data_IF_795934459539
#
_entry.id   IF_795934459539
#
_cell.length_a   1.000
_cell.length_b   1.000
_cell.length_c   1.000
_cell.angle_alpha   90.00
_cell.angle_beta   90.00
_cell.angle_gamma   90.00
#
_symmetry.space_group_name_H-M   'P 1'
#
loop_
_entity.id
_entity.type
_entity.pdbx_description
1 polymer ?
#
# COMPACT_ATOMS: atom_id res chain seq x y z
N UNK A 1 1.50 -8.76 -1.48
CA UNK A 1 1.11 -7.48 -1.95
C UNK A 1 2.22 -7.01 -3.09
N UNK A 2 3.27 -7.22 -3.00
CA UNK A 2 3.96 -6.92 -4.16
C UNK A 2 3.50 -6.43 -5.89
N UNK A 3 2.56 -7.01 -6.08
CA UNK A 3 1.45 -7.27 -7.49
C UNK A 3 0.84 -6.42 -7.37
N UNK A 4 0.38 -5.61 -6.44
CA UNK A 4 -0.35 -3.98 -6.33
C UNK A 4 0.69 -2.95 -6.75
N UNK A 5 0.77 -2.05 -7.60
CA UNK A 5 1.44 -1.57 -8.35
C UNK A 5 0.90 0.52 -8.16
N UNK A 6 1.63 1.17 -7.49
CA UNK A 6 1.34 2.51 -8.02
C UNK A 6 0.88 3.11 -9.68
N UNK A 7 0.19 3.06 -10.11
CA UNK A 7 -0.02 3.76 -11.58
C UNK A 7 0.59 5.02 -11.74
N UNK A 8 1.23 5.64 -11.28
CA UNK A 8 1.86 7.00 -11.64
C UNK A 8 3.18 6.66 -11.21
N UNK A 9 3.63 5.45 -10.40
CA UNK A 9 5.19 5.91 -10.24
C UNK A 9 5.54 4.35 -11.02
N UNK A 10 4.84 3.85 -11.42
CA UNK A 10 5.19 2.11 -12.06
C UNK A 10 5.68 1.07 -10.85
N UNK A 11 5.80 1.68 -9.47
CA UNK A 11 6.77 0.49 -8.67
C UNK A 11 5.37 0.38 -8.04
N UNK A 12 5.65 -1.43 -7.11
CA UNK A 12 4.94 -1.86 -6.50
C UNK A 12 4.69 -1.26 -4.53
N UNK A 13 3.84 -0.97 -3.89
CA UNK A 13 3.60 -0.27 -2.91
C UNK A 13 4.06 -0.59 -1.80
N UNK A 14 4.89 -1.67 -1.52
CA UNK A 14 5.75 -2.34 -0.65
C UNK A 14 7.10 -1.89 -0.38
N UNK A 15 7.66 -1.24 -2.27
CA UNK A 15 8.76 -0.87 -2.42
C UNK A 15 8.94 0.23 -2.11
N UNK A 16 7.76 1.16 -2.48
CA UNK A 16 7.42 2.52 -2.24
C UNK A 16 6.89 3.16 -0.89
N UNK A 17 7.30 1.85 0.15
CA UNK A 17 6.94 1.73 1.29
C UNK A 17 5.83 2.82 2.03
N UNK A 18 4.35 2.26 1.21
CA UNK A 18 3.13 2.90 1.27
C UNK A 18 2.41 2.08 2.36
N UNK A 19 2.84 1.05 2.71
CA UNK A 19 2.02 0.37 3.43
C UNK A 19 3.31 0.60 5.02
N UNK A 20 2.28 1.09 5.89
CA UNK A 20 2.60 1.14 7.48
C UNK A 20 2.75 0.18 8.47
N UNK A 21 1.42 -0.64 8.53
CA UNK A 21 1.11 -1.63 9.20
C UNK A 21 0.33 -2.58 8.79
N UNK A 22 -0.20 -3.66 9.32
CA UNK A 22 -0.62 -4.53 8.78
C UNK A 22 -1.02 -5.04 10.57
N UNK A 23 -2.67 -5.52 10.81
CA UNK A 23 -3.39 -6.02 11.95
C UNK A 23 -3.63 -7.60 11.43
N UNK A 24 -3.81 -8.52 11.94
CA UNK A 24 -4.78 -9.75 11.69
C UNK A 24 -5.81 -9.62 12.94
N UNK A 25 -6.91 -9.47 12.98
CA UNK A 25 -7.74 -9.50 14.04
C UNK A 25 -9.06 -10.20 14.26
N UNK A 26 -8.63 -11.53 14.48
CA UNK A 26 -9.63 -12.69 14.14
C UNK A 26 -10.05 -13.08 13.12
N UNK A 27 -11.35 -12.37 12.08
CA UNK A 27 -11.87 -12.93 11.18
C UNK A 27 -11.13 -11.55 10.12
N UNK A 28 -10.69 -10.59 10.36
CA UNK A 28 -10.52 -9.66 9.61
C UNK A 28 -9.03 -8.86 9.75
N UNK A 29 -8.58 -8.31 8.80
CA UNK A 29 -7.21 -8.13 8.02
C UNK A 29 -7.61 -6.64 8.12
N UNK A 30 -6.82 -5.56 9.10
CA UNK A 30 -6.57 -4.05 8.75
C UNK A 30 -5.44 -3.86 7.98
N UNK A 31 -5.29 -2.65 7.38
CA UNK A 31 -3.93 -2.19 6.73
C UNK A 31 -4.20 -1.03 6.98
N UNK A 32 -2.84 -0.46 7.52
CA UNK A 32 -2.57 1.06 7.95
C UNK A 32 -1.64 1.15 6.64
N UNK A 33 -2.43 2.54 6.08
CA UNK A 33 -1.27 2.89 4.70
C UNK A 33 -1.53 4.37 4.33
N UNK A 34 -0.58 4.96 3.44
CA UNK A 34 -0.46 6.08 2.95
C UNK A 34 -1.06 6.22 1.37
N UNK A 35 -0.52 7.41 0.98
CA UNK A 35 -0.30 7.24 -0.74
C UNK A 35 0.66 8.23 -0.71
N UNK A 36 1.04 8.29 -2.14
CA UNK A 36 2.66 9.04 -2.51
C UNK A 36 1.74 10.57 -1.99
N UNK A 37 0.58 11.00 -2.79
CA UNK A 37 -0.24 12.05 -2.47
C UNK A 37 -1.36 12.46 -1.95
N UNK A 38 -1.55 13.14 -1.20
CA UNK A 38 -3.43 12.48 -0.62
C UNK A 38 -4.52 13.35 -1.46
N UNK A 39 -4.20 13.92 -2.53
CA UNK A 39 -5.30 14.14 -3.93
C UNK A 39 -5.29 13.18 -4.66
N UNK A 40 -4.56 11.60 -4.63
CA UNK A 40 -4.37 10.97 -5.63
C UNK A 40 -5.43 10.51 -6.60
N UNK A 41 -6.01 10.91 -7.88
CA UNK A 41 -7.19 10.69 -8.10
C UNK A 41 -6.85 8.76 -8.46
N UNK A 42 -6.05 7.83 -8.10
CA UNK A 42 -5.73 6.80 -8.17
C UNK A 42 -5.80 5.80 -6.75
N UNK A 43 -6.32 6.59 -5.95
CA UNK A 43 -5.78 6.49 -4.16
C UNK A 43 -6.99 4.96 -3.91
N UNK A 44 -7.83 5.05 -4.70
CA UNK A 44 -9.23 3.75 -4.89
C UNK A 44 -8.67 2.91 -6.17
N UNK A 45 -7.97 2.75 -6.54
CA UNK A 45 -6.99 2.00 -7.64
C UNK A 45 -6.20 1.16 -6.50
N UNK A 46 -5.70 1.70 -5.95
CA UNK A 46 -4.32 1.30 -5.07
C UNK A 46 -5.01 0.46 -4.08
N UNK A 47 -6.16 1.65 -3.03
CA UNK A 47 -6.73 0.64 -1.87
C UNK A 47 -7.23 -0.86 -2.71
N UNK A 48 -8.17 -0.43 -3.72
CA UNK A 48 -9.13 -1.86 -4.07
C UNK A 48 -7.89 -2.85 -4.88
N UNK A 49 -6.86 -2.43 -4.79
CA UNK A 49 -5.56 -3.66 -5.30
C UNK A 49 -5.12 -4.21 -4.18
N UNK A 50 -5.25 -3.21 -2.83
CA UNK A 50 -4.62 -4.35 -1.64
C UNK A 50 -5.32 -5.27 -0.96
N UNK A 51 -7.13 -4.39 -1.01
CA UNK A 51 -8.00 -5.47 -1.10
C UNK A 51 -8.25 -6.76 -1.73
N UNK A 52 -8.28 -6.69 -2.97
CA UNK A 52 -8.36 -7.79 -3.83
C UNK A 52 -6.92 -8.59 -3.61
N UNK A 53 -6.01 -8.38 -3.31
CA UNK A 53 -4.62 -9.09 -3.64
C UNK A 53 -4.89 -9.62 -2.40
N UNK A 54 -5.26 -9.28 -0.92
CA UNK A 54 -5.43 -9.46 -0.03
C UNK A 54 -6.74 -10.86 0.25
N UNK A 55 -7.89 -10.26 -0.26
CA UNK A 55 -8.35 -11.32 -0.14
C UNK A 55 -8.77 -12.78 -1.28
N UNK A 56 -7.85 -12.21 -1.97
CA UNK A 56 -7.44 -13.65 -2.92
C UNK A 56 -6.42 -14.59 -1.97
N UNK A 57 -5.21 -14.32 -1.37
CA UNK A 57 -4.57 -14.63 -0.39
C UNK A 57 -4.99 -15.43 1.02
N UNK A 58 -6.16 -14.48 1.83
CA UNK A 58 -7.13 -15.11 2.30
C UNK A 58 -8.72 -14.85 2.20
N UNK A 59 -9.36 -15.84 1.35
CA UNK A 59 -10.86 -15.42 0.87
C UNK A 59 -11.86 -15.57 1.99
N UNK A 60 -11.23 -16.13 3.47
CA UNK A 60 -12.47 -16.16 4.61
C UNK A 60 -12.44 -14.76 5.31
N UNK A 61 -10.90 -13.88 4.86
CA UNK A 61 -11.07 -12.91 5.89
C UNK A 61 -11.74 -11.57 5.18
N UNK A 62 -12.54 -10.53 5.86
CA UNK A 62 -12.40 -8.72 5.07
C UNK A 62 -11.58 -8.09 5.98
N UNK A 63 -10.87 -7.31 4.55
CA UNK A 63 -10.16 -6.48 4.79
C UNK A 63 -10.66 -4.77 5.01
N UNK A 64 -10.25 -4.57 5.77
CA UNK A 64 -10.43 -3.10 5.86
C UNK A 64 -9.06 -2.23 5.96
N UNK A 65 -8.87 -1.05 5.19
CA UNK A 65 -7.80 -0.06 4.43
C UNK A 65 -8.45 1.32 5.42
N UNK A 66 -7.31 1.59 6.19
CA UNK A 66 -7.27 2.66 6.97
C UNK A 66 -5.98 3.58 6.52
N UNK A 67 -6.60 4.56 5.67
CA UNK A 67 -5.66 5.64 4.97
C UNK A 67 -5.04 7.14 6.17
N UNK A 68 -4.11 6.94 6.77
CA UNK A 68 -3.27 7.75 6.89
C UNK A 68 -2.19 8.93 6.37
N UNK A 69 -2.10 9.88 6.39
CA UNK A 69 -0.65 10.83 5.96
C UNK A 69 -0.10 11.26 7.49
N UNK A 70 -0.76 10.72 8.34
CA UNK A 70 0.35 10.90 9.74
C UNK A 70 1.39 9.76 10.12
N UNK A 71 2.89 9.41 9.63
CA UNK A 71 3.59 10.34 9.07
C UNK A 71 3.17 10.79 7.58
N UNK A 72 3.39 11.86 7.15
CA UNK A 72 3.73 11.87 5.38
C UNK A 72 4.65 11.20 5.00
N UNK A 73 4.22 10.63 3.91
CA UNK A 73 5.18 10.14 3.01
C UNK A 73 6.61 10.84 2.56
N UNK A 74 7.42 9.93 2.05
CA UNK A 74 8.54 10.62 1.82
C UNK A 74 9.47 9.38 1.39
N UNK A 75 11.00 9.72 0.53
CA UNK A 75 11.75 9.35 -0.34
C UNK A 75 12.26 8.24 1.00
N UNK A 76 12.35 8.82 1.64
CA UNK A 76 13.16 7.85 3.20
C UNK A 76 12.17 7.02 3.76
N UNK A 77 11.17 6.23 3.08
CA UNK A 77 10.37 5.32 3.23
C UNK A 77 10.42 4.27 1.95
N UNK A 78 11.68 4.35 1.37
CA UNK A 78 11.65 3.17 0.21
C UNK A 78 12.61 2.38 0.54
N UNK A 79 12.09 1.26 0.25
CA UNK A 79 13.30 0.30 0.06
C UNK A 79 14.41 0.46 -0.99
N UNK A 80 15.38 0.04 -0.34
CA UNK A 80 16.34 -0.42 -1.63
C UNK A 80 16.27 -0.43 -3.00
N UNK A 81 15.35 -1.32 -3.02
CA UNK A 81 14.67 -2.05 -4.64
C UNK A 81 13.99 -1.16 -5.62
N UNK A 82 12.84 -0.41 -4.59
CA UNK A 82 12.49 1.17 -4.96
C UNK A 82 13.02 2.05 -5.34
N UNK A 83 14.23 2.54 -4.57
CA UNK A 83 15.10 3.55 -5.06
C UNK A 83 16.11 3.71 -5.96
N UNK A 84 16.17 2.00 -5.96
CA UNK A 84 17.02 1.35 -7.55
C UNK A 84 16.29 1.43 -8.57
N UNK A 85 14.96 1.40 -8.43
CA UNK A 85 13.32 1.71 -9.53
C UNK A 85 13.24 3.03 -9.67
N UNK A 86 13.43 3.91 -8.90
CA UNK A 86 12.96 5.21 -9.37
C UNK A 86 14.25 6.09 -9.47
N UNK A 87 15.98 5.38 -9.33
CA UNK A 87 17.17 6.07 -9.69
C UNK A 87 17.30 7.16 -8.53
N UNK A 88 16.98 6.87 -7.67
CA UNK A 88 17.17 7.69 -6.63
C UNK A 88 18.30 6.92 -5.24
#
# INVERSE_FOLDING_TARGET
>A
MYRVIDPELFVNIVDLGLIYDIEFIEDDIKVTMTLSTPHCPMGEAITGGVKNALGIEFPEKDTTIDLTFDPPWSFEMLTPEGREQLGV
#
